data_IF_730242730414
#
_entry.id   IF_730242730414
#
_cell.length_a   1.000
_cell.length_b   1.000
_cell.length_c   1.000
_cell.angle_alpha   90.00
_cell.angle_beta   90.00
_cell.angle_gamma   90.00
#
_symmetry.space_group_name_H-M   'P 1'
#
loop_
_entity.id
_entity.type
_entity.pdbx_description
1 polymer ?
#
# COMPACT_ATOMS: atom_id res chain seq x y z
N UNK A 1 5.75 24.33 16.34
CA UNK A 1 6.36 23.35 15.89
C UNK A 1 6.05 22.08 16.89
N UNK A 2 5.07 21.22 17.13
CA UNK A 2 5.47 20.01 18.14
C UNK A 2 5.46 18.93 16.60
N UNK A 3 6.94 18.28 17.24
CA UNK A 3 7.58 17.30 16.41
C UNK A 3 6.92 15.93 17.18
N UNK A 4 5.99 15.46 16.63
CA UNK A 4 5.44 14.02 16.74
C UNK A 4 6.82 12.95 16.58
N UNK A 5 6.81 13.00 18.22
CA UNK A 5 7.76 11.44 18.62
C UNK A 5 7.33 10.54 18.43
N UNK A 6 8.11 9.86 18.00
CA UNK A 6 7.30 8.06 17.88
C UNK A 6 7.52 7.48 19.55
N UNK A 7 6.22 6.74 19.47
CA UNK A 7 6.33 6.11 20.86
C UNK A 7 7.70 5.39 20.70
N UNK A 8 8.02 5.72 22.41
CA UNK A 8 8.96 5.01 23.45
C UNK A 8 8.40 3.23 23.28
N UNK A 9 9.35 2.71 22.80
CA UNK A 9 8.87 1.02 22.72
C UNK A 9 7.45 0.46 23.53
N UNK A 10 6.45 0.22 23.31
CA UNK A 10 5.56 -0.23 23.69
C UNK A 10 6.06 -2.15 24.23
N UNK A 11 5.60 -2.26 25.77
CA UNK A 11 6.29 -3.50 26.53
C UNK A 11 5.70 -4.82 25.58
N UNK A 12 6.60 -4.70 24.32
CA UNK A 12 6.18 -6.86 24.44
C UNK A 12 6.83 -7.58 25.17
N UNK A 13 6.32 -8.89 25.53
CA UNK A 13 7.44 -9.66 26.10
C UNK A 13 8.23 -10.47 25.58
N UNK A 14 8.55 -9.91 24.72
CA UNK A 14 9.89 -10.20 23.83
C UNK A 14 10.91 -9.49 23.62
N UNK A 15 12.29 -9.96 23.59
CA UNK A 15 13.48 -8.86 24.29
C UNK A 15 13.98 -8.80 22.78
N UNK A 16 13.23 -8.71 21.86
CA UNK A 16 13.42 -7.94 20.65
C UNK A 16 12.12 -7.61 19.89
N UNK A 17 12.09 -6.17 19.52
CA UNK A 17 10.94 -6.04 18.75
C UNK A 17 10.58 -6.66 17.62
N UNK A 18 9.48 -7.18 17.08
CA UNK A 18 9.31 -7.74 15.48
C UNK A 18 9.63 -6.90 15.05
N UNK A 19 9.88 -7.18 13.84
CA UNK A 19 10.26 -6.21 12.71
C UNK A 19 8.93 -6.36 11.62
N UNK A 20 8.05 -5.43 11.74
CA UNK A 20 6.68 -5.04 11.16
C UNK A 20 6.72 -4.09 9.67
N UNK A 21 6.66 -4.80 8.37
CA UNK A 21 6.83 -4.27 7.52
C UNK A 21 5.25 -3.81 6.99
N UNK A 22 4.26 -2.53 6.33
CA UNK A 22 3.68 -2.57 5.82
C UNK A 22 3.94 -1.77 4.81
N UNK A 23 3.31 -2.67 3.80
CA UNK A 23 3.82 -2.63 2.06
C UNK A 23 1.92 -1.86 1.28
N UNK A 24 1.85 -1.05 0.67
CA UNK A 24 1.19 -0.28 -0.02
C UNK A 24 1.61 -0.96 -1.66
N UNK A 25 0.98 -1.85 -2.61
CA UNK A 25 0.93 -2.21 -3.58
C UNK A 25 0.29 -1.56 -4.48
N UNK A 26 0.53 -2.00 -5.86
CA UNK A 26 -0.31 -0.86 -6.83
C UNK A 26 0.28 0.23 -7.68
N UNK A 27 -0.25 0.97 -8.95
CA UNK A 27 -0.07 1.91 -9.56
C UNK A 27 -0.38 3.36 -9.33
N UNK A 28 0.12 4.46 -8.28
CA UNK A 28 -0.52 5.54 -8.21
C UNK A 28 -1.26 6.26 -9.86
N UNK A 29 -0.45 6.04 -10.83
CA UNK A 29 -0.86 6.39 -11.97
C UNK A 29 -2.22 6.16 -12.89
N UNK A 30 -2.69 4.93 -12.59
CA UNK A 30 -3.52 4.39 -12.74
C UNK A 30 -5.10 4.17 -11.85
N UNK A 31 -5.72 5.23 -11.68
CA UNK A 31 -6.82 5.20 -11.22
C UNK A 31 -6.94 4.32 -9.55
N UNK A 32 -7.72 3.51 -9.25
CA UNK A 32 -7.75 2.59 -8.38
C UNK A 32 -6.61 1.82 -8.21
N UNK A 33 -5.70 1.32 -9.04
CA UNK A 33 -4.96 0.78 -8.82
C UNK A 33 -3.91 0.97 -7.50
N UNK A 34 -3.66 2.63 -7.60
CA UNK A 34 -3.09 2.99 -6.78
C UNK A 34 -3.18 3.06 -5.08
N UNK A 35 -4.79 2.26 -4.76
CA UNK A 35 -5.49 2.07 -3.31
C UNK A 35 -4.41 1.70 -2.37
N UNK A 36 -3.13 0.72 -2.73
CA UNK A 36 -2.61 0.10 -1.68
C UNK A 36 -1.76 0.86 -1.04
N UNK A 37 -1.39 1.94 -2.08
CA UNK A 37 0.14 3.33 -1.99
C UNK A 37 -0.90 4.06 -1.31
N UNK A 38 -2.23 4.79 -1.56
CA UNK A 38 -2.82 5.31 -0.84
C UNK A 38 -2.92 5.35 0.39
N UNK A 39 -3.15 4.13 0.90
CA UNK A 39 -3.63 3.70 2.62
C UNK A 39 -2.39 3.76 3.14
N UNK A 40 -0.99 4.01 2.44
CA UNK A 40 0.45 3.42 3.20
C UNK A 40 0.73 5.07 3.28
N UNK A 41 0.40 6.21 2.53
CA UNK A 41 0.47 7.00 2.17
C UNK A 41 -0.96 7.67 3.33
N UNK A 42 -1.73 7.48 3.62
CA UNK A 42 -2.50 8.00 4.82
C UNK A 42 -2.17 7.53 6.06
N UNK A 43 -1.71 6.56 6.22
CA UNK A 43 -1.62 5.50 7.38
C UNK A 43 -0.31 6.43 7.82
N UNK A 44 0.82 7.34 7.45
CA UNK A 44 1.89 7.92 7.69
C UNK A 44 1.68 9.29 7.89
N UNK A 45 0.74 9.76 7.30
CA UNK A 45 0.31 11.62 7.47
C UNK A 45 -0.51 11.09 9.04
N UNK A 46 -1.53 10.41 9.25
CA UNK A 46 -1.99 9.99 10.50
C UNK A 46 -1.58 9.36 11.81
N UNK A 47 -0.28 8.54 11.42
CA UNK A 47 -0.11 8.32 12.26
C UNK A 47 1.22 7.85 12.71
N UNK A 48 2.01 8.08 13.91
CA UNK A 48 3.56 7.68 14.18
C UNK A 48 4.13 6.19 14.67
N UNK A 49 4.67 5.69 14.34
CA UNK A 49 4.76 4.27 14.43
C UNK A 49 6.35 4.14 14.98
N UNK A 50 6.48 3.30 15.99
CA UNK A 50 7.68 2.54 16.68
C UNK A 50 8.87 2.47 15.23
N UNK A 51 10.32 2.47 15.60
CA UNK A 51 11.29 2.26 14.61
C UNK A 51 11.05 0.88 14.12
N UNK A 52 10.85 0.17 14.97
CA UNK A 52 10.84 -1.75 14.32
C UNK A 52 9.24 -1.84 12.90
N UNK A 53 8.29 -0.47 13.01
CA UNK A 53 7.69 -0.53 11.93
C UNK A 53 8.02 0.38 10.69
N UNK A 54 7.91 -0.62 9.83
CA UNK A 54 8.76 0.27 8.25
C UNK A 54 7.46 0.22 7.24
N UNK A 55 6.62 1.35 6.96
CA UNK A 55 5.81 1.74 6.10
C UNK A 55 6.46 2.06 4.80
N UNK A 56 6.67 1.15 3.39
CA UNK A 56 6.94 1.44 2.44
C UNK A 56 6.08 1.14 1.03
N UNK A 57 6.16 2.65 0.11
CA UNK A 57 5.14 2.51 -0.77
C UNK A 57 6.22 1.50 -1.85
N UNK A 58 5.41 0.30 -1.65
CA UNK A 58 6.16 -1.11 -2.77
C UNK A 58 5.48 -0.75 -4.19
N UNK A 59 4.94 0.29 -4.78
CA UNK A 59 4.46 0.49 -6.09
C UNK A 59 4.06 -1.09 -6.96
N UNK A 60 4.95 -0.66 -8.17
CA UNK A 60 4.97 -1.81 -8.89
C UNK A 60 6.54 -2.13 -9.23
N UNK A 61 7.52 -1.89 -8.09
CA UNK A 61 8.70 -2.68 -7.72
C UNK A 61 9.26 -4.04 -7.84
N UNK A 62 8.33 -5.32 -7.84
CA UNK A 62 8.91 -6.25 -7.78
C UNK A 62 9.92 -6.83 -7.54
N UNK A 63 10.23 -7.64 -7.69
CA UNK A 63 11.72 -8.37 -6.60
C UNK A 63 12.58 -7.31 -5.80
N UNK A 64 12.78 -6.03 -6.32
CA UNK A 64 13.24 -5.16 -5.71
C UNK A 64 12.76 -4.60 -4.14
N UNK A 65 11.55 -5.67 -3.76
CA UNK A 65 10.84 -5.36 -2.32
C UNK A 65 11.61 -6.84 -1.53
N UNK A 66 12.34 -8.10 -2.35
CA UNK A 66 12.60 -9.19 -1.99
C UNK A 66 13.25 -8.66 -0.31
N UNK A 67 14.14 -7.71 -0.59
CA UNK A 67 15.45 -7.88 0.73
C UNK A 67 14.18 -7.23 2.48
N UNK A 68 13.25 -6.51 1.92
CA UNK A 68 12.10 -5.63 3.06
C UNK A 68 11.65 -6.82 3.35
N UNK A 69 10.48 -7.57 2.88
CA UNK A 69 10.44 -8.55 3.24
C UNK A 69 11.02 -9.95 3.84
N UNK A 70 12.14 -10.29 3.48
CA UNK A 70 12.75 -10.96 4.43
C UNK A 70 13.36 -10.11 5.69
N UNK A 71 13.52 -9.18 5.44
CA UNK A 71 13.50 -8.78 7.64
C UNK A 71 12.45 -8.84 7.70
N UNK A 72 11.15 -8.75 7.52
CA UNK A 72 10.44 -8.44 8.32
C UNK A 72 9.69 -9.92 8.73
N UNK A 73 9.05 -9.97 10.38
CA UNK A 73 8.57 -11.10 11.33
C UNK A 73 7.21 -11.22 10.61
N UNK A 74 6.90 -9.70 10.37
CA UNK A 74 5.19 -9.22 10.00
C UNK A 74 5.48 -8.76 9.12
N UNK A 75 4.35 -8.91 7.91
CA UNK A 75 3.62 -8.47 6.57
C UNK A 75 2.71 -7.76 6.59
N UNK A 76 1.97 -6.45 6.63
CA UNK A 76 1.02 -6.43 6.38
C UNK A 76 1.03 -5.80 4.72
N UNK A 77 0.06 -5.95 3.72
CA UNK A 77 -0.06 -5.86 2.30
C UNK A 77 -1.99 -5.29 2.37
N UNK A 78 -1.13 -4.16 1.44
CA UNK A 78 -2.45 -3.07 0.80
C UNK A 78 -2.63 -3.06 -0.37
N UNK A 79 -3.77 -3.29 -1.01
CA UNK A 79 -3.61 -3.56 -2.53
C UNK A 79 -4.92 -3.30 -3.59
N UNK A 80 -5.62 -3.00 -4.68
CA UNK A 80 -6.59 -3.14 -5.03
C UNK A 80 -6.14 -4.48 -6.28
N UNK A 81 -7.51 -5.37 -5.17
CA UNK A 81 -7.52 -6.70 -6.00
C UNK A 81 -8.85 -6.76 -6.76
N UNK A 82 -8.74 -7.27 -8.09
CA UNK A 82 -10.14 -7.79 -8.70
C UNK A 82 -10.59 -9.06 -8.42
N UNK A 83 -11.53 -9.19 -7.81
CA UNK A 83 -12.43 -10.31 -6.95
C UNK A 83 -13.64 -10.60 -7.60
N UNK A 84 -14.05 -9.56 -8.83
CA UNK A 84 -15.17 -10.05 -9.26
C UNK A 84 -16.48 -9.14 -8.14
N UNK A 85 -16.06 -8.70 -7.45
CA UNK A 85 -17.35 -8.08 -5.97
C UNK A 85 -17.41 -6.31 -6.69
N UNK A 86 -18.51 -6.15 -5.65
CA UNK A 86 -18.76 -4.69 -5.95
C UNK A 86 -17.57 -3.65 -5.50
N UNK A 87 -17.46 -2.77 -6.72
CA UNK A 87 -16.30 -1.65 -6.13
C UNK A 87 -16.49 -1.10 -4.35
N UNK A 88 -14.92 -1.03 -4.22
CA UNK A 88 -15.11 -0.24 -2.61
C UNK A 88 -15.25 -1.82 -2.07
N UNK A 89 -15.85 -2.98 -1.87
CA UNK A 89 -15.23 -4.31 -1.37
C UNK A 89 -14.26 -4.66 -0.62
N UNK A 90 -13.92 -4.75 0.67
CA UNK A 90 -12.68 -5.00 1.50
C UNK A 90 -12.72 -6.80 1.28
N UNK A 91 -11.66 -6.94 1.49
CA UNK A 91 -11.85 -8.51 1.64
C UNK A 91 -9.95 -8.37 2.48
N UNK A 92 -10.20 -9.43 3.31
CA UNK A 92 -9.03 -9.89 4.19
C UNK A 92 -8.60 -11.29 4.17
N UNK A 93 -7.12 -11.52 3.49
CA UNK A 93 -6.92 -12.47 3.53
C UNK A 93 -5.95 -12.69 4.69
N UNK A 94 -5.29 -13.91 5.21
CA UNK A 94 -4.22 -13.86 6.29
C UNK A 94 -3.57 -15.29 5.65
N UNK A 95 -2.25 -15.20 6.23
CA UNK A 95 -1.64 -16.47 6.51
C UNK A 95 -1.08 -17.34 5.13
N UNK A 96 -1.21 -18.73 5.13
CA UNK A 96 -0.72 -19.20 4.08
C UNK A 96 -1.51 -19.22 2.81
N UNK A 97 -2.65 -18.25 3.08
CA UNK A 97 -4.11 -18.57 1.94
C UNK A 97 -3.09 -16.91 1.38
N UNK A 98 -2.52 -16.38 1.46
CA UNK A 98 -2.00 -15.04 0.51
C UNK A 98 -1.32 -15.04 -0.44
N UNK A 99 -0.29 -16.03 -1.13
CA UNK A 99 -0.20 -16.47 -1.61
C UNK A 99 -0.94 -17.19 -2.84
N UNK A 100 -1.29 -17.41 -2.73
CA UNK A 100 -2.48 -18.54 -3.48
C UNK A 100 -3.76 -17.50 -3.74
N UNK A 101 -3.73 -16.39 -3.18
CA UNK A 101 -4.97 -15.31 -3.71
C UNK A 101 -4.54 -14.17 -4.61
N UNK A 102 -2.93 -14.37 -4.20
CA UNK A 102 -2.35 -13.32 -5.19
C UNK A 102 -2.06 -13.83 -6.35
N UNK A 103 -1.92 -15.46 -6.83
CA UNK A 103 -1.88 -15.88 -7.97
C UNK A 103 -3.52 -16.25 -8.82
N UNK A 104 -4.69 -16.38 -7.91
CA UNK A 104 -5.79 -17.02 -8.36
C UNK A 104 -6.65 -15.99 -9.49
N UNK A 105 -6.55 -14.97 -10.06
CA UNK A 105 -7.27 -13.85 -10.83
C UNK A 105 -6.41 -13.01 -11.95
N UNK A 106 -7.33 -12.48 -12.82
CA UNK A 106 -6.95 -11.56 -14.52
C UNK A 106 -5.54 -10.49 -13.30
N UNK A 107 -4.43 -10.92 -13.24
CA UNK A 107 -3.16 -10.08 -12.22
C UNK A 107 -3.38 -8.86 -13.30
N UNK A 108 -2.84 -7.55 -12.93
CA UNK A 108 -2.19 -6.29 -12.80
C UNK A 108 -0.49 -7.05 -12.79
N UNK A 109 0.01 -6.40 -13.81
CA UNK A 109 1.47 -6.55 -14.14
C UNK A 109 2.49 -6.87 -12.39
N UNK A 110 1.92 -5.77 -11.74
CA UNK A 110 2.77 -5.68 -10.53
C UNK A 110 2.34 -6.44 -9.39
N UNK A 111 1.41 -7.20 -9.76
CA UNK A 111 0.46 -8.19 -8.82
C UNK A 111 1.56 -9.96 -8.53
N UNK A 112 1.87 -10.14 -9.95
CA UNK A 112 2.51 -11.22 -10.68
C UNK A 112 4.00 -11.35 -10.19
N UNK A 113 4.38 -9.89 -10.43
CA UNK A 113 5.94 -9.38 -9.61
C UNK A 113 6.03 -10.00 -8.08
N UNK A 114 4.93 -9.35 -7.54
CA UNK A 114 4.69 -9.03 -5.42
C UNK A 114 4.39 -10.89 -5.73
N UNK A 115 3.79 -11.70 -5.65
CA UNK A 115 3.60 -13.06 -5.82
C UNK A 115 5.04 -14.02 -5.71
N UNK A 116 5.64 -13.13 -6.93
CA UNK A 116 7.57 -14.11 -7.56
C UNK A 116 8.16 -13.52 -5.72
N UNK A 117 8.16 -12.42 -5.33
CA UNK A 117 8.72 -12.01 -3.99
C UNK A 117 8.42 -12.67 -2.91
N UNK A 118 7.32 -12.98 -2.90
CA UNK A 118 6.67 -13.97 -1.77
C UNK A 118 7.39 -15.40 -2.02
N UNK A 119 7.35 -16.08 -3.35
CA UNK A 119 7.76 -17.23 -3.15
C UNK A 119 9.03 -17.52 -3.17
N UNK A 120 10.24 -16.47 -4.12
CA UNK A 120 11.48 -16.49 -3.19
C UNK A 120 11.62 -16.12 -2.32
N UNK A 121 10.81 -15.61 -1.12
CA UNK A 121 10.91 -15.89 0.09
C UNK A 121 10.92 -16.60 1.38
N UNK A 122 10.10 -17.80 0.42
CA UNK A 122 9.43 -18.91 0.97
C UNK A 122 10.98 -19.57 0.55
N UNK A 123 11.43 -19.90 -0.28
CA UNK A 123 11.79 -20.80 -1.31
C UNK A 123 13.50 -20.31 -0.43
N UNK A 124 14.01 -19.32 0.18
CA UNK A 124 14.81 -18.90 0.80
C UNK A 124 14.85 -18.78 2.08
N UNK A 125 13.89 -19.44 3.00
CA UNK A 125 13.50 -19.68 4.34
C UNK A 125 13.71 -18.44 4.85
N UNK A 126 13.46 -17.35 4.35
CA UNK A 126 13.42 -15.60 4.48
C UNK A 126 11.69 -14.91 4.75
N UNK A 127 10.73 -16.23 5.16
CA UNK A 127 9.22 -16.10 4.64
C UNK A 127 8.75 -15.29 5.98
N UNK A 128 8.12 -13.89 5.78
CA UNK A 128 6.91 -13.75 7.59
C UNK A 128 6.25 -14.57 8.02
N UNK A 129 6.43 -14.54 9.18
CA UNK A 129 5.70 -15.69 10.35
C UNK A 129 4.28 -15.37 9.96
N UNK A 130 3.92 -13.93 9.82
CA UNK A 130 2.91 -13.50 9.97
C UNK A 130 2.40 -12.44 8.91
N UNK A 131 1.80 -12.89 7.89
CA UNK A 131 1.35 -12.25 6.84
C UNK A 131 -0.43 -12.03 6.62
N UNK A 132 -0.93 -10.38 6.62
CA UNK A 132 -2.07 -9.94 6.42
C UNK A 132 -2.03 -9.44 5.04
N UNK A 133 -3.17 -9.55 4.15
CA UNK A 133 -3.73 -8.78 2.86
C UNK A 133 -4.72 -8.17 3.10
N UNK A 134 -4.77 -6.99 2.65
CA UNK A 134 -6.53 -6.04 2.85
C UNK A 134 -6.22 -5.97 1.57
N UNK A 135 -7.15 -6.37 0.34
CA UNK A 135 -7.60 -6.16 -0.51
C UNK A 135 -8.91 -5.44 -0.67
N UNK A 136 -8.78 -4.20 -1.89
CA UNK A 136 -10.03 -3.41 -2.03
C UNK A 136 -10.79 -3.71 -3.29
N UNK A 137 -11.91 -4.35 -3.65
CA UNK A 137 -12.78 -4.13 -4.62
C UNK A 137 -12.63 -2.91 -5.72
N UNK A 138 -11.33 -3.18 -7.00
CA UNK A 138 -11.43 -1.41 -7.68
C UNK A 138 -12.50 -1.30 -8.60
N UNK A 139 -12.76 -0.31 -8.61
CA UNK A 139 -13.97 0.43 -9.94
C UNK A 139 -13.10 0.46 -11.31
N UNK A 140 -12.28 0.77 -11.33
CA UNK A 140 -11.66 1.33 -12.38
C UNK A 140 -9.89 0.78 -12.49
N UNK A 141 -9.28 0.52 -13.16
CA UNK A 141 -8.43 -0.25 -13.33
C UNK A 141 -7.76 0.62 -14.61
N UNK A 142 -8.26 1.34 -15.49
CA UNK A 142 -7.31 2.02 -17.21
C UNK A 142 -7.66 3.27 -17.06
N UNK A 143 -7.78 4.14 -16.12
CA UNK A 143 -7.46 5.16 -16.15
C UNK A 143 -6.30 5.94 -15.96
N UNK A 144 -5.37 5.95 -17.08
CA UNK A 144 -4.37 6.62 -16.84
C UNK A 144 -4.41 7.95 -16.11
N UNK A 145 -3.93 8.24 -15.65
CA UNK A 145 -4.05 10.03 -14.59
C UNK A 145 -5.17 10.24 -13.91
N UNK A 146 -5.66 9.26 -13.78
CA UNK A 146 -6.81 9.04 -12.69
C UNK A 146 -6.26 8.44 -11.20
N UNK A 147 -7.20 9.34 -10.13
CA UNK A 147 -7.47 9.33 -8.92
C UNK A 147 -8.34 8.17 -8.59
N UNK A 148 -8.12 7.80 -7.33
CA UNK A 148 -9.28 6.80 -6.72
C UNK A 148 -10.42 7.06 -7.08
N UNK A 149 -11.48 6.44 -7.49
CA UNK A 149 -12.92 6.24 -7.81
C UNK A 149 -13.85 6.63 -5.96
N UNK A 150 -14.62 7.06 -6.60
CA UNK A 150 -15.67 7.63 -4.78
C UNK A 150 -15.92 6.30 -4.24
N UNK A 151 -16.07 5.33 -4.70
CA UNK A 151 -16.63 3.83 -3.83
C UNK A 151 -14.92 3.23 -3.31
N UNK A 152 -13.91 3.57 -4.37
CA UNK A 152 -12.79 2.93 -3.43
C UNK A 152 -11.88 3.54 -2.54
N UNK A 153 -12.05 5.14 -2.63
CA UNK A 153 -11.82 6.13 -1.78
C UNK A 153 -12.19 6.15 -0.40
N UNK A 154 -13.72 5.83 -0.33
CA UNK A 154 -14.62 5.95 0.69
C UNK A 154 -14.18 4.46 1.88
N UNK A 155 -13.86 3.33 0.73
CA UNK A 155 -13.40 1.97 1.24
C UNK A 155 -11.50 2.16 2.20
N UNK A 156 -11.34 3.72 1.89
CA UNK A 156 -9.67 3.77 2.58
C UNK A 156 -10.09 3.81 4.31
N UNK A 157 -10.79 4.30 4.77
CA UNK A 157 -10.76 4.74 6.59
C UNK A 157 -11.08 3.31 6.87
N UNK A 158 -12.33 2.25 5.96
CA UNK A 158 -12.19 0.81 6.80
C UNK A 158 -11.38 -0.21 6.85
N UNK A 159 -10.47 -0.06 5.30
CA UNK A 159 -8.74 -0.49 5.34
C UNK A 159 -8.26 -0.21 6.41
N UNK A 160 -7.88 1.34 6.60
CA UNK A 160 -7.32 1.50 7.78
C UNK A 160 -7.33 0.55 8.89
N UNK A 161 -8.58 1.20 9.52
CA UNK A 161 -8.99 0.51 10.56
C UNK A 161 -9.15 -0.67 10.83
N UNK A 162 -9.02 -1.70 9.28
CA UNK A 162 -8.57 -3.06 9.72
C UNK A 162 -7.10 -2.97 9.70
N UNK A 163 -6.24 -2.40 8.82
CA UNK A 163 -4.90 -2.49 8.83
C UNK A 163 -4.56 -2.27 10.48
N UNK A 164 -5.08 -1.17 10.96
CA UNK A 164 -4.98 -0.57 12.62
C UNK A 164 -4.85 -1.60 13.71
N UNK A 165 -5.75 -2.51 13.06
CA UNK A 165 -6.58 -3.62 13.72
C UNK A 165 -5.02 -4.66 14.06
N UNK A 166 -4.77 -4.95 12.74
CA UNK A 166 -3.61 -6.00 12.95
C UNK A 166 -2.48 -5.50 13.37
N UNK A 167 -2.05 -4.46 12.85
CA UNK A 167 -0.66 -3.85 13.47
C UNK A 167 -0.70 -3.78 14.83
N UNK A 168 -1.55 -3.15 15.80
CA UNK A 168 -1.64 -3.20 17.47
C UNK A 168 -1.76 -4.85 17.70
N UNK A 169 -2.43 -5.53 17.25
CA UNK A 169 -2.32 -6.82 17.96
C UNK A 169 -0.39 -7.65 17.57
N UNK A 170 0.16 -6.95 16.58
CA UNK A 170 1.20 -7.04 16.25
C UNK A 170 2.63 -6.18 17.22
N UNK A 171 1.98 -5.73 17.88
CA UNK A 171 2.59 -4.62 18.92
C UNK A 171 3.09 -3.62 18.26
N UNK A 172 2.54 -2.83 17.04
CA UNK A 172 3.54 -1.87 16.68
C UNK A 172 2.99 -0.46 17.16
N UNK A 173 1.83 -0.22 18.09
CA UNK A 173 1.43 0.75 18.75
C UNK A 173 1.09 1.99 17.92
N UNK A 174 0.40 2.18 17.13
CA UNK A 174 0.54 3.52 16.69
C UNK A 174 -0.31 4.40 16.87
N UNK A 175 0.70 5.45 17.01
CA UNK A 175 -0.02 7.27 17.52
C UNK A 175 -0.60 7.87 16.79
N UNK A 176 -1.79 8.82 16.72
CA UNK A 176 -2.18 9.76 15.95
C UNK A 176 -1.41 10.72 16.11
N UNK A 177 -1.04 11.14 15.39
CA UNK A 177 -1.08 12.86 14.70
C UNK A 177 -1.51 14.17 14.90
N UNK A 178 -1.36 14.78 15.63
CA UNK A 178 -2.00 16.07 15.50
C UNK A 178 -1.39 16.93 14.87
N UNK A 179 -0.60 16.80 13.66
CA UNK A 179 -0.40 17.40 12.64
C UNK A 179 0.21 16.83 11.68
N UNK A 180 -0.04 16.66 10.21
CA UNK A 180 0.78 15.91 9.13
C UNK A 180 2.56 15.53 9.35
N UNK A 181 3.16 14.37 9.23
CA UNK A 181 4.42 14.51 9.81
C UNK A 181 5.20 15.39 8.85
N UNK A 182 6.14 15.67 9.13
CA UNK A 182 6.70 16.76 8.19
C UNK A 182 7.41 16.04 6.74
N UNK A 183 7.44 16.68 5.70
CA UNK A 183 8.22 16.68 4.28
C UNK A 183 9.44 15.64 4.33
N UNK A 184 9.56 15.56 5.25
CA UNK A 184 11.34 14.96 5.14
C UNK A 184 11.49 13.52 5.30
N UNK A 185 10.04 12.77 5.86
CA UNK A 185 9.86 11.28 5.97
C UNK A 185 8.69 10.92 5.20
N UNK A 186 8.20 11.51 3.86
CA UNK A 186 6.98 10.86 3.38
C UNK A 186 7.44 10.33 2.41
N UNK A 187 6.87 8.87 2.55
CA UNK A 187 7.16 7.95 1.64
C UNK A 187 6.46 8.01 0.22
N UNK A 188 5.11 9.07 -0.05
CA UNK A 188 5.66 9.62 -1.44
C UNK A 188 5.96 11.09 -1.66
N UNK A 189 6.47 10.88 -2.81
CA UNK A 189 6.86 12.45 -3.33
C UNK A 189 5.55 13.34 -3.42
N UNK A 190 6.02 14.77 -3.25
CA UNK A 190 4.95 15.53 -3.01
C UNK A 190 4.10 16.16 -3.85
N UNK A 191 4.16 15.97 -5.07
CA UNK A 191 3.89 15.97 -6.18
C UNK A 191 2.70 15.34 -6.30
N UNK A 192 2.63 13.81 -5.93
CA UNK A 192 2.16 12.82 -6.22
C UNK A 192 1.19 12.76 -4.93
N UNK A 193 1.36 13.09 -3.77
CA UNK A 193 0.24 13.08 -3.01
C UNK A 193 -1.36 13.27 -3.43
N UNK A 194 -1.83 12.64 -2.85
CA UNK A 194 -3.45 12.34 -3.65
C UNK A 194 -4.37 13.85 -3.74
N UNK A 195 -4.02 14.61 -2.66
CA UNK A 195 -4.16 16.21 -2.74
C UNK A 195 -3.48 16.48 -4.04
N UNK A 196 -2.98 16.61 -3.94
CA UNK A 196 -2.01 17.39 -5.00
C UNK A 196 -2.01 16.92 -6.46
N UNK A 197 -1.87 15.29 -6.75
CA UNK A 197 -2.15 14.61 -7.63
C UNK A 197 -3.46 15.05 -8.51
N UNK A 198 -4.83 15.03 -7.11
CA UNK A 198 -6.08 14.94 -8.09
C UNK A 198 -6.32 16.94 -8.20
N UNK A 199 -5.71 17.45 -7.83
CA UNK A 199 -5.80 19.08 -7.98
C UNK A 199 -4.73 19.31 -9.29
N UNK A 200 -3.59 19.00 -9.46
CA UNK A 200 -3.00 18.63 -10.54
C UNK A 200 -3.35 18.23 -11.69
N UNK A 201 -4.74 17.44 -12.07
CA UNK A 201 -4.87 17.22 -12.85
C UNK A 201 -5.83 17.66 -14.12
N UNK A 202 -5.00 17.44 -15.24
CA UNK A 202 -5.12 18.66 -16.32
C UNK A 202 -6.83 18.21 -16.62
N UNK A 203 -8.02 19.08 -17.06
CA UNK A 203 -9.28 18.53 -17.51
C UNK A 203 -9.05 17.26 -18.52
N UNK A 204 -9.92 17.04 -19.00
CA UNK A 204 -10.22 15.84 -19.98
C UNK A 204 -9.71 16.36 -21.40
N UNK A 205 -10.41 17.80 -21.86
CA UNK A 205 -9.76 18.78 -23.05
C UNK A 205 -8.46 19.24 -23.49
N UNK A 206 -7.15 19.03 -21.74
CA UNK A 206 -6.24 19.80 -21.92
C UNK A 206 -5.07 18.16 -21.88
N UNK A 207 -6.10 17.08 -21.49
CA UNK A 207 -5.36 15.97 -21.23
C UNK A 207 -5.04 15.28 -22.76
N UNK A 208 -3.70 15.41 -22.84
CA UNK A 208 -3.18 14.62 -24.65
C UNK A 208 -3.23 13.13 -24.04
N UNK A 209 -4.55 12.32 -24.33
CA UNK A 209 -4.79 10.96 -23.72
C UNK A 209 -3.92 9.90 -25.23
N UNK A 210 -3.98 10.78 -26.39
CA UNK A 210 -3.78 10.08 -27.64
C UNK A 210 -2.03 9.86 -27.85
N UNK A 211 -1.48 10.37 -26.96
CA UNK A 211 -0.26 10.68 -27.43
C UNK A 211 0.30 12.13 -28.34
N UNK A 212 1.48 12.22 -28.53
CA UNK A 212 2.00 13.17 -30.01
C UNK A 212 1.74 12.67 -31.05
N UNK A 213 0.45 13.17 -31.59
CA UNK A 213 0.71 13.05 -32.99
C UNK A 213 1.77 13.01 -34.34
N UNK A 214 2.99 13.18 -33.66
CA UNK A 214 4.26 13.17 -34.34
C UNK A 214 4.35 11.78 -34.44
N UNK A 215 4.31 11.15 -33.53
CA UNK A 215 4.75 9.64 -33.27
C UNK A 215 3.30 8.75 -33.71
N UNK A 216 2.57 8.90 -33.81
CA UNK A 216 1.29 8.30 -34.48
C UNK A 216 1.16 7.92 -35.76
N UNK A 217 1.04 6.19 -36.26
CA UNK A 217 0.99 6.18 -37.44
C UNK A 217 0.16 6.43 -38.50
N UNK A 218 0.48 7.46 -39.47
CA UNK A 218 -1.42 7.50 -40.52
C UNK A 218 -1.28 6.44 -41.03
#
# INVERSE_FOLDING_TARGET
>A
MTSCTPPSACNSPRDNPQAILVLGIGNMLWADEGFGVRCVEVLQQRYAFAPHVQLVDGGTQGLALLPYVQEADALLILDAIDYGLEPGTLKVVEGSEVPCFLGAKKMSLHQTGFQEVLMVALLTGSYPERIVLVGCQPQELEDYGGSLRSRTKQALDEALDIALGHLREWGACPVPCSSPVGLDHVVTVPNLEMAAYETGRPSAAQACRIGDDRFMPR
#
